data_IF_150629613505
#
_entry.id   IF_150629613505
#
_cell.length_a   1.000
_cell.length_b   1.000
_cell.length_c   1.000
_cell.angle_alpha   90.00
_cell.angle_beta   90.00
_cell.angle_gamma   90.00
#
_symmetry.space_group_name_H-M   'P 1'
#
loop_
_entity.id
_entity.type
_entity.pdbx_description
1 polymer ?
#
# COMPACT_ATOMS: atom_id res chain seq x y z
N UNK A 1 5.72 21.88 -23.94
CA UNK A 1 4.95 21.94 -22.60
C UNK A 1 3.69 20.82 -23.31
N UNK A 2 3.73 19.74 -22.88
CA UNK A 2 3.27 18.60 -23.01
C UNK A 2 2.04 18.30 -21.96
N UNK A 3 0.88 18.61 -21.97
CA UNK A 3 0.17 18.62 -20.82
C UNK A 3 -0.28 16.83 -20.40
N UNK A 4 0.46 16.62 -19.22
CA UNK A 4 0.22 15.30 -18.89
C UNK A 4 -1.31 15.27 -18.98
N UNK A 5 -2.05 14.43 -19.04
CA UNK A 5 -3.47 14.00 -18.73
C UNK A 5 -3.65 13.31 -17.26
N UNK A 6 -4.31 14.21 -16.57
CA UNK A 6 -4.59 13.84 -15.27
C UNK A 6 -5.39 12.98 -15.15
N UNK A 7 -5.14 11.56 -15.03
CA UNK A 7 -6.01 10.74 -14.57
C UNK A 7 -6.58 10.96 -12.96
N UNK A 8 -7.54 10.96 -12.69
CA UNK A 8 -7.85 11.10 -11.61
C UNK A 8 -7.85 8.97 -11.19
N UNK A 9 -7.14 8.36 -10.66
CA UNK A 9 -7.11 6.88 -10.08
C UNK A 9 -8.09 7.17 -9.13
N UNK A 10 -8.96 6.47 -9.14
CA UNK A 10 -9.80 6.42 -7.74
C UNK A 10 -9.59 5.16 -7.71
N UNK A 11 -8.49 5.13 -6.29
CA UNK A 11 -8.20 3.90 -5.45
C UNK A 11 -9.53 3.37 -4.71
N UNK A 12 -10.19 3.24 -5.46
CA UNK A 12 -10.85 2.14 -4.33
C UNK A 12 -10.48 1.02 -3.92
N UNK A 13 -9.61 1.39 -2.89
CA UNK A 13 -9.14 -0.01 -2.01
C UNK A 13 -9.97 -0.53 -1.33
N UNK A 14 -11.04 -1.46 -1.98
CA UNK A 14 -11.89 -2.32 -0.81
C UNK A 14 -10.88 -3.05 -0.12
N UNK A 15 -10.49 -2.04 1.51
CA UNK A 15 -10.74 -2.88 2.56
C UNK A 15 -11.42 -3.30 2.72
N UNK A 16 -11.29 -5.33 2.59
CA UNK A 16 -12.25 -6.27 2.90
C UNK A 16 -13.17 -5.84 3.95
N UNK A 17 -14.49 -5.70 3.17
CA UNK A 17 -15.24 -6.05 4.38
C UNK A 17 -15.37 -6.74 5.41
N UNK A 18 -14.78 -6.07 6.76
CA UNK A 18 -15.11 -7.18 8.13
C UNK A 18 -16.19 -7.04 8.00
N UNK A 19 -17.51 -8.12 7.64
CA UNK A 19 -18.84 -8.93 8.12
C UNK A 19 -18.04 -8.48 9.79
N UNK A 20 -19.35 -7.79 10.14
CA UNK A 20 -19.39 -7.86 11.48
C UNK A 20 -20.04 -9.27 11.82
N UNK A 21 -19.60 -10.36 12.11
CA UNK A 21 -19.54 -11.48 12.42
C UNK A 21 -19.25 -12.07 13.55
N UNK A 22 -20.56 -12.32 14.39
CA UNK A 22 -20.59 -12.25 16.22
C UNK A 22 -18.77 -12.37 16.81
N UNK A 23 -19.27 -11.76 17.83
CA UNK A 23 -18.13 -11.58 19.19
C UNK A 23 -18.35 -12.85 19.88
N UNK A 24 -17.33 -14.24 19.44
CA UNK A 24 -17.15 -14.97 20.85
C UNK A 24 -16.64 -16.01 19.72
N UNK A 25 -15.70 -15.91 19.79
CA UNK A 25 -14.62 -16.95 19.25
C UNK A 25 -13.23 -16.71 20.08
N UNK A 26 -12.58 -18.03 20.94
CA UNK A 26 -11.15 -17.30 21.83
C UNK A 26 -10.30 -16.87 20.89
N UNK A 27 -9.69 -15.87 21.80
CA UNK A 27 -7.99 -15.80 21.39
C UNK A 27 -7.47 -16.32 20.84
N UNK A 28 -6.46 -16.25 20.12
CA UNK A 28 -5.67 -17.41 19.19
C UNK A 28 -4.31 -17.22 20.29
N UNK A 29 -3.99 -18.09 20.39
CA UNK A 29 -2.51 -18.29 21.12
C UNK A 29 -1.36 -17.48 20.55
N UNK A 30 -1.05 -16.26 20.99
CA UNK A 30 -0.82 -15.07 19.99
C UNK A 30 0.54 -15.28 19.30
N UNK A 31 1.80 -15.70 20.22
CA UNK A 31 3.05 -15.37 20.29
C UNK A 31 4.17 -16.24 19.38
N UNK A 32 3.37 -17.57 18.87
CA UNK A 32 4.26 -18.54 17.89
C UNK A 32 4.36 -18.27 16.96
N UNK A 33 3.04 -17.88 16.09
CA UNK A 33 2.50 -17.29 14.86
C UNK A 33 3.19 -16.44 14.14
N UNK A 34 2.91 -15.48 14.85
CA UNK A 34 2.95 -13.90 14.53
C UNK A 34 4.53 -13.69 14.51
N UNK A 35 5.78 -14.31 14.72
CA UNK A 35 6.71 -14.73 14.48
C UNK A 35 7.43 -15.23 13.35
N UNK A 36 6.59 -16.16 12.81
CA UNK A 36 6.47 -16.70 11.67
C UNK A 36 6.10 -16.33 10.36
N UNK A 37 5.27 -15.33 10.50
CA UNK A 37 5.01 -14.41 9.51
C UNK A 37 6.19 -13.02 9.47
N UNK A 38 6.70 -12.66 10.50
CA UNK A 38 7.45 -11.32 10.49
C UNK A 38 8.96 -12.27 9.64
N UNK A 39 9.01 -13.13 9.17
CA UNK A 39 10.08 -13.84 8.54
C UNK A 39 10.44 -13.75 6.73
N UNK A 40 11.71 -13.14 6.77
CA UNK A 40 11.70 -13.11 4.94
C UNK A 40 11.60 -14.43 4.54
N UNK A 41 11.31 -15.02 3.51
CA UNK A 41 11.08 -16.15 2.70
C UNK A 41 11.98 -16.13 1.37
N UNK A 42 12.33 -17.35 0.71
CA UNK A 42 12.86 -17.72 -0.36
C UNK A 42 11.89 -17.83 -1.50
N UNK A 43 10.51 -17.66 -1.45
CA UNK A 43 9.52 -17.67 -2.00
C UNK A 43 9.38 -16.64 -3.22
N UNK A 44 9.79 -17.07 -4.48
CA UNK A 44 9.37 -15.88 -5.72
C UNK A 44 8.55 -15.36 -5.57
N UNK A 45 8.28 -14.09 -5.75
CA UNK A 45 7.03 -13.93 -6.24
C UNK A 45 6.12 -14.74 -7.58
N UNK A 46 5.19 -14.73 -7.76
CA UNK A 46 4.18 -15.02 -9.13
C UNK A 46 3.50 -13.92 -9.55
N UNK A 47 3.94 -13.59 -11.02
CA UNK A 47 3.14 -13.00 -11.81
C UNK A 47 1.99 -13.53 -12.90
N UNK A 48 1.55 -12.82 -12.48
CA UNK A 48 0.11 -13.17 -13.88
C UNK A 48 -0.75 -11.98 -14.30
N UNK A 49 -0.74 -12.43 -16.06
CA UNK A 49 -0.90 -11.05 -16.18
C UNK A 49 -2.46 -12.08 -17.51
N UNK A 50 -3.33 -11.32 -17.73
CA UNK A 50 -4.06 -11.62 -18.77
C UNK A 50 -4.05 -11.42 -20.46
N UNK A 51 -4.70 -12.34 -20.74
CA UNK A 51 -4.24 -12.83 -22.15
C UNK A 51 -4.53 -11.17 -22.91
N UNK A 52 -3.76 -11.06 -23.88
CA UNK A 52 -4.21 -9.68 -24.39
C UNK A 52 -3.34 -8.19 -23.91
N UNK A 53 -2.39 -8.33 -22.72
CA UNK A 53 -1.89 -7.71 -22.43
C UNK A 53 -0.06 -8.14 -22.46
N UNK A 54 0.74 -7.14 -22.04
CA UNK A 54 1.74 -7.10 -21.71
C UNK A 54 2.86 -7.94 -23.85
N UNK A 55 2.28 -7.71 -24.45
CA UNK A 55 2.60 -8.19 -25.87
C UNK A 55 3.71 -7.98 -26.16
N UNK A 56 4.28 -6.64 -25.43
CA UNK A 56 6.06 -6.60 -25.71
C UNK A 56 6.87 -6.56 -24.71
N UNK A 57 6.08 -7.75 -23.64
CA UNK A 57 7.00 -7.64 -22.58
C UNK A 57 6.92 -6.83 -21.39
N UNK A 58 6.62 -5.04 -21.96
CA UNK A 58 7.40 -3.94 -20.83
C UNK A 58 6.28 -3.69 -19.87
N UNK A 59 4.97 -4.50 -19.59
CA UNK A 59 4.38 -4.08 -18.76
C UNK A 59 4.44 -5.14 -17.06
N UNK A 60 5.08 -6.18 -17.33
CA UNK A 60 5.79 -7.12 -16.59
C UNK A 60 7.45 -6.74 -16.22
N UNK A 61 8.11 -6.06 -17.07
CA UNK A 61 9.50 -5.83 -17.34
C UNK A 61 9.41 -4.23 -15.69
N UNK A 62 8.46 -3.44 -16.42
CA UNK A 62 8.27 -2.12 -15.72
C UNK A 62 7.84 -2.50 -14.13
N UNK A 63 6.68 -3.29 -13.83
CA UNK A 63 6.31 -4.43 -12.90
C UNK A 63 7.54 -4.94 -11.99
N UNK A 64 8.01 -5.62 -12.77
CA UNK A 64 9.28 -6.14 -12.25
C UNK A 64 10.44 -5.42 -11.38
N UNK A 65 10.94 -4.04 -12.43
CA UNK A 65 11.32 -2.88 -12.05
C UNK A 65 11.38 -2.65 -10.51
N UNK A 66 10.75 -2.08 -10.32
CA UNK A 66 9.68 -1.43 -9.12
C UNK A 66 9.77 -2.86 -7.76
N UNK A 67 8.81 -3.55 -8.25
CA UNK A 67 8.99 -5.00 -7.12
C UNK A 67 10.09 -5.68 -6.68
N UNK A 68 11.63 -5.77 -7.73
CA UNK A 68 12.79 -5.89 -7.61
C UNK A 68 13.51 -5.22 -6.42
N UNK A 69 13.46 -3.50 -6.91
CA UNK A 69 13.71 -2.54 -6.04
C UNK A 69 13.19 -2.90 -4.35
N UNK A 70 12.16 -3.18 -4.36
CA UNK A 70 11.22 -3.05 -2.94
C UNK A 70 11.63 -4.57 -2.33
N UNK A 71 11.92 -5.52 -2.82
CA UNK A 71 12.06 -6.58 -2.40
C UNK A 71 13.76 -6.61 -2.16
N UNK A 72 14.61 -6.08 -2.36
CA UNK A 72 16.14 -5.69 -2.33
C UNK A 72 16.39 -4.67 -1.14
N UNK A 73 15.45 -3.90 -1.12
CA UNK A 73 15.25 -2.84 0.01
C UNK A 73 14.70 -3.23 1.38
N UNK A 74 13.80 -3.70 1.13
CA UNK A 74 12.35 -4.36 2.81
C UNK A 74 12.83 -5.72 2.79
N UNK A 75 13.10 -6.58 1.94
CA UNK A 75 13.42 -7.97 2.12
C UNK A 75 12.15 -8.85 1.54
N UNK A 76 12.56 -10.12 1.13
CA UNK A 76 11.12 -10.63 0.58
C UNK A 76 10.32 -11.78 1.50
N UNK A 77 9.16 -11.24 1.32
CA UNK A 77 8.05 -11.67 2.36
C UNK A 77 6.96 -11.84 1.25
N UNK A 78 6.89 -13.54 1.42
CA UNK A 78 5.50 -14.13 0.74
C UNK A 78 4.89 -15.45 1.47
N UNK A 79 3.67 -16.35 0.51
CA UNK A 79 3.87 -16.02 -1.10
C UNK A 79 3.72 -14.96 -1.49
N UNK A 80 4.24 -14.27 -2.76
CA UNK A 80 3.32 -12.89 -2.64
C UNK A 80 3.13 -13.32 -4.45
N UNK A 81 1.64 -12.52 -4.81
CA UNK A 81 0.87 -12.91 -6.31
C UNK A 81 0.52 -11.47 -6.55
N UNK A 82 0.97 -11.05 -7.87
CA UNK A 82 0.64 -10.29 -8.35
C UNK A 82 -0.17 -10.67 -9.73
N UNK A 83 -1.44 -9.85 -9.88
CA UNK A 83 -2.36 -10.87 -10.94
C UNK A 83 -2.71 -8.75 -12.06
N UNK A 84 -2.14 -8.73 -13.24
CA UNK A 84 -2.20 -7.79 -13.77
C UNK A 84 -3.28 -8.09 -15.18
N UNK A 85 -4.33 -7.65 -14.97
CA UNK A 85 -5.73 -7.74 -15.44
C UNK A 85 -6.18 -7.03 -16.02
N UNK A 86 -7.10 -7.55 -17.42
CA UNK A 86 -7.84 -6.40 -17.86
C UNK A 86 -8.92 -6.78 -19.10
N UNK A 87 -9.62 -6.35 -19.83
CA UNK A 87 -10.65 -7.18 -19.86
C UNK A 87 -10.23 -8.02 -21.54
N UNK A 88 -10.16 -9.29 -21.19
CA UNK A 88 -10.02 -10.50 -21.72
C UNK A 88 -11.31 -11.63 -21.99
N UNK A 89 -10.31 -12.43 -22.94
CA UNK A 89 -11.04 -13.94 -22.93
C UNK A 89 -11.85 -14.41 -21.45
N UNK A 90 -13.15 -14.68 -21.44
CA UNK A 90 -13.80 -15.07 -19.88
C UNK A 90 -13.20 -16.09 -19.43
N UNK A 91 -12.55 -17.49 -20.09
CA UNK A 91 -11.88 -18.17 -19.88
C UNK A 91 -10.88 -17.73 -19.11
N UNK A 92 -9.84 -16.84 -19.62
CA UNK A 92 -8.76 -16.98 -19.18
C UNK A 92 -8.17 -16.19 -17.93
N UNK A 93 -9.29 -15.05 -17.64
CA UNK A 93 -9.34 -14.61 -16.49
C UNK A 93 -10.41 -15.44 -15.24
N UNK A 94 -11.26 -16.68 -15.24
CA UNK A 94 -11.83 -17.88 -15.12
C UNK A 94 -10.66 -18.81 -14.26
N UNK A 95 -9.38 -18.89 -15.46
CA UNK A 95 -8.69 -19.78 -15.00
C UNK A 95 -7.33 -19.18 -14.22
N UNK A 96 -7.23 -17.45 -14.03
CA UNK A 96 -6.21 -17.11 -13.52
C UNK A 96 -6.77 -17.14 -11.93
N UNK A 97 -8.54 -16.60 -11.84
CA UNK A 97 -8.79 -16.81 -10.29
C UNK A 97 -9.00 -17.88 -9.64
N UNK A 98 -8.91 -19.08 -10.82
CA UNK A 98 -8.82 -20.48 -10.42
C UNK A 98 -7.28 -20.94 -9.74
N UNK A 99 -6.61 -20.18 -10.12
CA UNK A 99 -5.06 -20.46 -9.65
C UNK A 99 -4.82 -19.31 -8.07
N UNK A 100 -5.77 -18.21 -8.51
CA UNK A 100 -5.89 -17.53 -7.20
C UNK A 100 -6.33 -18.29 -5.83
N UNK A 101 -7.38 -18.93 -6.20
CA UNK A 101 -7.90 -19.40 -5.49
C UNK A 101 -6.87 -20.90 -4.64
N UNK A 102 -6.26 -21.35 -5.47
CA UNK A 102 -5.25 -22.84 -5.27
C UNK A 102 -4.30 -22.00 -4.45
N UNK A 103 -3.70 -20.51 -4.43
CA UNK A 103 -2.96 -20.08 -3.19
C UNK A 103 -3.02 -20.14 -1.90
N UNK A 104 -4.52 -20.16 -2.23
CA UNK A 104 -4.91 -19.80 -0.81
C UNK A 104 -5.88 -20.50 0.12
N UNK A 105 -5.23 -22.24 -0.57
CA UNK A 105 -5.67 -23.63 -0.02
C UNK A 105 -4.90 -23.78 1.38
N UNK A 106 -5.41 -23.92 2.49
CA UNK A 106 -5.25 -24.12 3.76
C UNK A 106 -5.25 -25.57 3.65
N UNK A 107 -4.20 -26.04 3.55
CA UNK A 107 -3.71 -27.94 3.87
C UNK A 107 -4.46 -28.64 4.84
N UNK A 108 -3.95 -27.40 6.23
CA UNK A 108 -4.51 -28.21 7.60
C UNK A 108 -6.22 -27.61 7.85
N UNK A 109 -6.43 -27.65 7.38
CA UNK A 109 -8.24 -26.98 7.01
C UNK A 109 -8.91 -28.33 7.25
N UNK A 110 -9.95 -28.60 8.02
CA UNK A 110 -10.82 -29.31 7.51
C UNK A 110 -11.76 -29.96 6.47
N UNK A 111 -11.69 -28.85 5.96
CA UNK A 111 -12.74 -28.66 4.29
C UNK A 111 -11.70 -29.00 3.55
N UNK A 112 -12.30 -29.34 2.69
CA UNK A 112 -11.16 -30.04 1.30
C UNK A 112 -11.00 -29.08 0.00
N UNK A 113 -9.84 -29.38 -0.15
CA UNK A 113 -9.47 -28.19 -0.95
C UNK A 113 -10.02 -27.86 -2.47
N UNK A 114 -10.99 -28.80 -2.88
CA UNK A 114 -12.18 -28.78 -3.52
C UNK A 114 -12.99 -27.40 -3.33
N UNK A 115 -13.34 -27.97 -2.19
CA UNK A 115 -14.67 -27.14 -1.29
C UNK A 115 -14.16 -25.87 -0.79
N UNK A 116 -12.66 -25.65 -0.45
CA UNK A 116 -12.16 -23.85 -0.23
C UNK A 116 -12.25 -23.26 -1.37
N UNK A 117 -11.45 -23.91 -2.70
CA UNK A 117 -11.77 -23.25 -4.17
C UNK A 117 -12.96 -22.58 -4.27
N UNK A 118 -13.83 -23.64 -4.19
CA UNK A 118 -15.06 -23.70 -4.55
C UNK A 118 -15.99 -22.19 -4.06
N UNK A 119 -15.89 -22.07 -2.59
CA UNK A 119 -16.25 -21.52 -1.75
C UNK A 119 -15.41 -19.87 -2.00
N UNK A 120 -14.07 -19.68 -2.29
CA UNK A 120 -13.56 -18.74 -2.88
C UNK A 120 -14.02 -17.87 -3.84
N UNK A 121 -14.30 -18.78 -5.27
CA UNK A 121 -14.52 -18.37 -6.76
C UNK A 121 -16.21 -18.11 -6.01
N UNK A 122 -16.53 -18.58 -5.30
CA UNK A 122 -18.59 -17.84 -5.27
C UNK A 122 -18.37 -16.92 -4.70
N UNK A 123 -17.29 -16.66 -3.52
CA UNK A 123 -17.39 -15.35 -3.01
C UNK A 123 -18.34 -13.68 -3.69
N UNK A 124 -19.48 -13.34 -3.83
CA UNK A 124 -20.02 -12.04 -3.94
C UNK A 124 -18.72 -11.24 -4.15
N UNK A 125 -17.76 -10.51 -3.08
CA UNK A 125 -16.52 -9.59 -3.81
C UNK A 125 -15.93 -10.43 -5.10
N UNK A 126 -15.50 -11.37 -5.17
CA UNK A 126 -15.13 -12.41 -6.00
C UNK A 126 -15.42 -12.23 -7.51
N UNK A 127 -16.94 -12.45 -7.22
CA UNK A 127 -17.70 -12.10 -8.54
C UNK A 127 -17.62 -10.97 -8.88
N UNK A 128 -17.80 -10.14 -7.87
CA UNK A 128 -17.81 -8.74 -8.54
C UNK A 128 -16.48 -8.29 -9.53
N UNK A 129 -15.31 -8.81 -8.37
CA UNK A 129 -14.03 -8.14 -9.15
C UNK A 129 -14.20 -9.46 -10.56
N UNK A 130 -14.22 -10.22 -10.27
CA UNK A 130 -14.14 -10.85 -12.58
C UNK A 130 -15.26 -10.22 -13.38
N UNK A 131 -16.35 -9.41 -12.62
CA UNK A 131 -16.94 -8.66 -13.72
C UNK A 131 -17.00 -7.36 -13.72
N UNK A 132 -15.87 -6.61 -12.36
CA UNK A 132 -14.66 -5.60 -12.83
C UNK A 132 -14.35 -5.44 -13.98
N UNK A 133 -12.89 -6.47 -13.98
CA UNK A 133 -12.27 -6.86 -15.36
C UNK A 133 -12.53 -7.49 -16.29
N UNK A 134 -13.82 -8.02 -16.42
CA UNK A 134 -14.51 -8.25 -17.77
C UNK A 134 -15.08 -7.07 -18.46
N UNK A 135 -15.58 -6.08 -17.42
CA UNK A 135 -16.03 -4.43 -17.88
C UNK A 135 -14.72 -3.64 -18.01
N UNK A 136 -13.96 -3.86 -17.86
CA UNK A 136 -12.65 -3.62 -18.31
C UNK A 136 -12.49 -1.91 -17.01
N UNK A 137 -13.00 -2.33 -15.78
CA UNK A 137 -13.16 -1.41 -14.83
C UNK A 137 -11.57 -1.03 -13.89
N UNK A 138 -10.87 0.08 -13.65
CA UNK A 138 -9.62 0.15 -13.49
C UNK A 138 -10.16 0.20 -11.78
N UNK A 139 -9.72 -0.93 -11.02
CA UNK A 139 -9.81 -0.77 -9.53
C UNK A 139 -8.51 -1.84 -9.50
N UNK A 140 -8.11 -1.49 -8.02
CA UNK A 140 -7.13 -2.68 -7.43
C UNK A 140 -7.25 -2.54 -6.02
N UNK A 141 -5.66 -3.15 -5.44
CA UNK A 141 -4.73 -3.10 -3.97
C UNK A 141 -4.39 -4.73 -3.93
N UNK A 142 -3.27 -4.33 -2.93
CA UNK A 142 -3.19 -5.55 -2.16
C UNK A 142 -4.26 -6.09 -1.06
N UNK A 143 -4.33 -7.33 -1.13
CA UNK A 143 -4.88 -8.01 -0.17
C UNK A 143 -4.10 -9.35 0.63
N UNK A 144 -4.59 -9.87 1.80
CA UNK A 144 -4.17 -10.94 1.76
C UNK A 144 -4.99 -11.95 2.62
N UNK A 145 -4.53 -13.29 2.85
CA UNK A 145 -5.05 -14.10 3.37
C UNK A 145 -4.85 -13.96 4.78
N UNK A 146 -5.82 -14.65 5.69
CA UNK A 146 -5.44 -14.66 7.46
C UNK A 146 -4.45 -15.79 7.75
N UNK A 147 -3.82 -15.86 9.18
CA UNK A 147 -2.88 -16.94 9.59
C UNK A 147 -3.78 -17.93 9.73
N UNK A 148 -2.93 -18.80 9.50
CA UNK A 148 -1.44 -19.25 10.06
C UNK A 148 -0.51 -18.88 8.69
N UNK A 149 -0.98 -18.68 7.68
CA UNK A 149 -0.40 -18.91 5.97
C UNK A 149 -1.13 -17.36 5.55
N UNK A 150 -0.28 -16.60 5.79
CA UNK A 150 -0.51 -15.12 4.81
C UNK A 150 -0.30 -15.43 3.43
N UNK A 151 -0.50 -15.09 2.18
CA UNK A 151 -0.52 -15.10 1.05
C UNK A 151 -0.96 -13.61 0.89
N UNK A 152 0.15 -13.27 0.35
CA UNK A 152 -0.35 -11.30 -0.67
C UNK A 152 -0.85 -11.66 -1.76
N UNK A 153 -1.27 -10.52 -2.07
CA UNK A 153 -2.38 -10.63 -3.72
C UNK A 153 -1.95 -8.74 -4.00
N UNK A 154 -1.18 -8.60 -4.60
CA UNK A 154 -2.28 -7.64 -5.13
C UNK A 154 -2.61 -7.73 -6.76
N UNK A 155 -3.91 -6.87 -6.82
CA UNK A 155 -4.61 -7.68 -7.88
C UNK A 155 -4.50 -5.77 -8.67
N UNK A 156 -4.70 -5.63 -10.12
CA UNK A 156 -5.36 -4.88 -10.62
C UNK A 156 -6.15 -4.93 -11.74
N UNK A 157 -7.33 -5.13 -12.09
CA UNK A 157 -8.26 -5.39 -12.63
C UNK A 157 -8.22 -4.58 -13.87
N UNK A 158 -7.45 -3.90 -14.24
CA UNK A 158 -7.51 -2.93 -15.77
C UNK A 158 -6.31 -2.38 -15.19
N UNK A 159 -5.41 -3.31 -16.30
CA UNK A 159 -3.65 -3.04 -16.48
C UNK A 159 -3.58 -2.17 -18.15
N UNK A 160 -4.23 -1.74 -18.72
CA UNK A 160 -4.46 -1.84 -20.07
C UNK A 160 -3.60 -0.84 -20.41
N UNK A 161 -3.98 0.46 -19.74
CA UNK A 161 -3.36 1.93 -19.52
C UNK A 161 -1.87 1.91 -19.22
N UNK A 162 -2.09 0.87 -17.40
CA UNK A 162 -0.58 0.26 -17.13
C UNK A 162 0.53 0.04 -18.35
N UNK A 163 -0.19 -0.73 -18.94
CA UNK A 163 0.89 -1.37 -20.25
C UNK A 163 1.56 0.01 -20.74
N UNK A 164 0.73 1.16 -21.10
CA UNK A 164 1.66 2.26 -21.98
C UNK A 164 2.06 3.39 -20.92
N UNK A 165 2.27 3.09 -19.51
CA UNK A 165 2.31 3.87 -18.59
C UNK A 165 3.78 3.36 -17.60
N UNK A 166 5.02 3.11 -18.35
CA UNK A 166 6.12 2.68 -17.00
C UNK A 166 6.46 3.01 -15.72
N UNK A 167 6.11 4.60 -15.77
CA UNK A 167 6.22 5.23 -14.62
C UNK A 167 5.03 4.79 -13.57
N UNK A 168 3.98 4.67 -13.57
CA UNK A 168 3.09 4.13 -13.25
C UNK A 168 3.21 2.60 -12.27
N UNK A 169 3.25 1.74 -13.44
CA UNK A 169 3.63 0.43 -13.38
C UNK A 169 4.70 0.41 -12.43
N UNK A 170 5.70 1.06 -12.48
CA UNK A 170 7.42 0.67 -11.23
C UNK A 170 6.57 1.43 -9.66
N UNK A 171 6.19 2.84 -9.72
CA UNK A 171 5.56 2.99 -8.83
C UNK A 171 4.68 2.59 -7.79
N UNK A 172 3.54 1.60 -8.59
CA UNK A 172 2.49 1.18 -7.92
C UNK A 172 3.28 -0.49 -7.55
N UNK A 173 4.23 -0.96 -7.81
CA UNK A 173 5.28 -2.16 -7.69
C UNK A 173 5.52 -1.86 -6.50
N UNK A 174 6.26 -0.89 -6.10
CA UNK A 174 7.11 0.27 -5.33
C UNK A 174 6.23 0.05 -4.08
N UNK A 175 4.65 0.82 -4.03
CA UNK A 175 3.87 1.13 -2.97
C UNK A 175 3.30 0.08 -2.36
N UNK A 176 2.80 -0.91 -3.46
CA UNK A 176 1.99 -2.14 -3.23
C UNK A 176 3.07 -3.14 -1.98
N UNK A 177 3.94 -3.26 -2.87
CA UNK A 177 5.49 -4.07 -1.84
C UNK A 177 5.69 -3.41 -0.21
N UNK A 178 5.61 -2.50 -0.37
CA UNK A 178 5.93 -1.67 0.87
C UNK A 178 4.66 -2.20 2.05
N UNK A 179 3.18 -2.19 1.43
CA UNK A 179 2.52 -2.61 2.16
C UNK A 179 2.85 -4.29 2.52
N UNK A 180 3.45 -5.18 1.57
CA UNK A 180 3.18 -6.33 2.03
C UNK A 180 4.55 -6.30 3.39
N UNK A 181 5.69 -5.45 3.08
CA UNK A 181 6.80 -5.24 4.35
C UNK A 181 5.85 -4.76 5.66
N UNK A 182 4.89 -3.46 5.83
CA UNK A 182 4.20 -2.71 6.75
C UNK A 182 3.56 -4.40 7.47
N UNK A 183 2.49 -4.95 6.40
CA UNK A 183 1.44 -6.22 7.17
C UNK A 183 2.66 -7.12 7.74
N UNK A 184 3.41 -7.75 6.98
CA UNK A 184 4.25 -8.75 7.23
C UNK A 184 4.69 -8.44 9.04
N UNK A 185 4.93 -6.97 9.53
CA UNK A 185 5.36 -6.42 10.79
C UNK A 185 4.42 -5.58 11.86
N UNK A 186 3.06 -5.68 11.13
CA UNK A 186 1.65 -5.52 12.13
C UNK A 186 0.44 -6.46 12.17
N UNK A 187 -0.47 -6.22 12.88
CA UNK A 187 -1.57 -6.79 13.39
C UNK A 187 -2.64 -6.26 12.50
N UNK A 188 -2.79 -6.37 11.13
CA UNK A 188 -3.52 -5.61 9.90
C UNK A 188 -5.17 -6.04 10.24
N UNK A 189 -5.17 -7.16 11.37
CA UNK A 189 -7.18 -7.05 11.24
C UNK A 189 -7.38 -6.76 12.80
N UNK A 190 -6.09 -5.77 13.49
CA UNK A 190 -7.31 -4.67 14.49
C UNK A 190 -7.22 -3.21 13.44
N UNK A 191 -7.90 -2.82 14.28
CA UNK A 191 -8.47 -1.18 14.00
C UNK A 191 -7.08 -0.69 13.42
N UNK A 192 -6.85 0.55 12.37
CA UNK A 192 -5.95 1.34 11.89
C UNK A 192 -5.53 2.07 13.18
N UNK A 193 -6.18 2.51 14.41
CA UNK A 193 -6.15 3.28 15.43
C UNK A 193 -5.13 2.40 16.64
N UNK A 194 -5.58 1.26 16.74
CA UNK A 194 -4.71 -0.02 17.39
C UNK A 194 -3.48 0.34 17.21
N UNK A 195 -2.73 -0.37 18.85
CA UNK A 195 -1.04 -0.05 19.08
C UNK A 195 -0.80 -1.11 18.12
N UNK A 196 -1.12 -2.10 17.69
CA UNK A 196 -0.80 -3.54 16.98
C UNK A 196 -1.22 -3.11 15.63
N UNK A 197 -1.24 -1.85 14.92
CA UNK A 197 -1.17 -1.88 13.40
C UNK A 197 -1.38 -0.73 13.87
N UNK A 198 -1.20 -0.12 11.85
CA UNK A 198 -1.02 1.24 11.64
C UNK A 198 -1.94 1.94 11.25
N UNK A 199 -1.47 3.38 11.69
CA UNK A 199 -2.66 4.18 10.99
C UNK A 199 -2.66 4.31 9.56
N UNK A 200 -3.68 5.07 8.79
CA UNK A 200 -3.39 5.31 7.54
C UNK A 200 -2.93 6.13 7.20
N UNK A 201 -2.08 7.06 7.40
CA UNK A 201 -1.21 8.03 7.00
C UNK A 201 0.40 7.41 6.98
N UNK A 202 0.84 6.49 7.89
CA UNK A 202 1.66 5.71 8.02
C UNK A 202 2.08 4.91 7.23
N UNK A 203 0.69 3.57 6.97
CA UNK A 203 0.45 2.90 5.66
C UNK A 203 0.71 3.61 4.49
N UNK A 204 0.14 4.00 4.00
CA UNK A 204 -0.43 4.83 2.66
C UNK A 204 0.91 5.64 2.29
N UNK A 205 1.36 7.10 3.75
CA UNK A 205 2.15 7.60 3.14
C UNK A 205 3.40 7.67 3.14
N UNK A 206 4.08 6.55 4.42
CA UNK A 206 5.33 5.91 4.14
C UNK A 206 5.35 5.02 2.77
N UNK A 207 4.69 4.54 2.37
CA UNK A 207 4.40 3.68 0.97
C UNK A 207 4.45 4.81 -0.31
N UNK A 208 3.80 5.98 0.01
CA UNK A 208 4.25 7.21 -1.11
C UNK A 208 5.37 7.36 -0.67
N UNK A 209 6.15 7.97 0.05
CA UNK A 209 7.38 8.49 0.24
C UNK A 209 8.52 7.70 -0.42
N UNK A 210 7.54 6.33 0.09
CA UNK A 210 9.38 5.69 -0.40
C UNK A 210 9.42 5.09 -1.74
N UNK A 211 8.02 4.76 -2.60
CA UNK A 211 7.56 4.72 -3.98
C UNK A 211 8.17 6.07 -4.58
N UNK A 212 8.16 7.31 -4.26
CA UNK A 212 8.66 8.44 -5.23
C UNK A 212 10.21 8.22 -4.63
N UNK A 213 10.73 8.21 -4.00
CA UNK A 213 12.17 8.31 -3.25
C UNK A 213 12.58 6.86 -4.43
N UNK A 214 12.50 5.65 -4.37
CA UNK A 214 12.89 4.82 -4.84
C UNK A 214 12.90 4.91 -6.28
N UNK A 215 11.50 5.75 -6.92
CA UNK A 215 11.50 6.42 -8.09
C UNK A 215 12.66 7.41 -8.64
N UNK A 216 13.05 8.23 -7.87
CA UNK A 216 13.88 9.11 -8.09
C UNK A 216 15.30 8.34 -7.97
N UNK A 217 15.38 7.15 -7.34
CA UNK A 217 16.83 6.22 -6.90
C UNK A 217 16.77 5.46 -8.38
N UNK A 218 15.50 5.33 -9.04
CA UNK A 218 15.68 4.60 -10.58
C UNK A 218 16.03 5.66 -11.87
N UNK A 219 15.91 6.80 -11.17
CA UNK A 219 16.17 7.92 -12.82
C UNK A 219 14.81 8.36 -13.23
N UNK A 220 13.38 7.57 -12.51
CA UNK A 220 12.02 7.90 -13.22
C UNK A 220 11.54 9.06 -12.99
N UNK A 221 11.45 9.99 -11.90
CA UNK A 221 11.32 11.23 -11.34
C UNK A 221 11.72 12.13 -10.42
N UNK A 222 11.58 13.28 -10.44
CA UNK A 222 12.74 14.01 -9.77
C UNK A 222 11.63 14.08 -8.81
N UNK A 223 12.46 13.69 -7.03
CA UNK A 223 11.62 13.38 -6.01
C UNK A 223 10.83 15.16 -5.00
N UNK A 224 11.83 16.22 -5.31
CA UNK A 224 11.51 16.95 -5.13
C UNK A 224 10.22 18.06 -5.80
N UNK A 225 10.30 17.58 -6.88
CA UNK A 225 9.35 17.79 -7.55
C UNK A 225 7.98 17.48 -7.49
N UNK A 226 8.01 16.06 -7.34
CA UNK A 226 6.92 14.92 -6.82
C UNK A 226 6.42 15.00 -5.24
N UNK A 227 7.33 15.56 -4.60
CA UNK A 227 6.99 15.91 -3.38
C UNK A 227 5.97 17.56 -3.17
N UNK A 228 6.88 18.32 -3.86
CA UNK A 228 6.20 19.64 -4.40
C UNK A 228 4.84 19.58 -4.99
N UNK A 229 4.19 18.95 -6.29
CA UNK A 229 3.23 18.04 -6.45
C UNK A 229 1.74 18.08 -5.79
N UNK A 230 2.60 16.61 -4.81
CA UNK A 230 1.24 16.32 -3.48
C UNK A 230 0.85 17.60 -2.96
N UNK A 231 1.44 18.85 -2.76
CA UNK A 231 1.04 19.74 -2.20
C UNK A 231 0.22 21.04 -3.21
N UNK A 232 0.46 20.83 -4.20
CA UNK A 232 0.15 21.87 -5.22
C UNK A 232 -1.40 21.14 -5.96
N UNK A 233 -0.94 20.06 -6.97
CA UNK A 233 -2.01 19.10 -7.68
C UNK A 233 -2.43 17.87 -6.97
N UNK A 234 -2.19 17.48 -6.27
CA UNK A 234 -1.80 15.96 -5.82
C UNK A 234 -1.52 15.27 -6.52
N UNK A 235 -0.75 15.52 -7.46
CA UNK A 235 0.53 14.71 -8.15
C UNK A 235 -0.14 13.52 -8.90
N UNK A 236 0.44 12.32 -8.69
CA UNK A 236 -0.81 10.85 -9.56
C UNK A 236 -1.86 10.53 -8.35
N UNK A 237 -2.12 10.87 -7.06
CA UNK A 237 -2.88 10.46 -6.14
C UNK A 237 -4.04 10.84 -6.06
N UNK A 238 -4.45 12.29 -6.45
CA UNK A 238 -5.84 13.15 -6.81
C UNK A 238 -5.28 14.11 -7.59
N UNK A 239 -7.17 14.26 -7.63
CA UNK A 239 -7.33 15.74 -8.60
C UNK A 239 -6.95 17.34 -7.79
N UNK A 240 -6.87 16.81 -6.70
CA UNK A 240 -6.34 18.38 -5.76
C UNK A 240 -5.13 17.63 -4.75
N UNK A 241 -4.39 18.94 -4.44
CA UNK A 241 -3.49 18.58 -3.88
C UNK A 241 -3.72 18.79 -2.35
N UNK A 242 -2.95 18.94 -1.26
CA UNK A 242 -2.83 19.50 -0.17
C UNK A 242 -3.45 20.63 0.70
N UNK A 243 -2.48 21.78 -0.22
CA UNK A 243 -2.96 23.14 0.17
C UNK A 243 -4.67 23.36 -0.22
N UNK A 244 -5.24 22.98 -1.10
CA UNK A 244 -6.68 22.94 -1.78
C UNK A 244 -7.13 22.29 -0.50
N UNK A 245 -6.99 20.81 -0.15
CA UNK A 245 -7.44 20.25 0.89
C UNK A 245 -7.59 21.36 2.48
N UNK A 246 -6.53 21.72 2.56
CA UNK A 246 -6.31 22.94 4.34
C UNK A 246 -7.02 24.07 3.80
N UNK A 247 -7.49 24.62 2.94
CA UNK A 247 -8.23 25.81 2.82
C UNK A 247 -9.54 25.63 2.94
N UNK A 248 -10.28 24.25 3.02
CA UNK A 248 -11.12 23.75 3.04
C UNK A 248 -11.61 23.01 4.25
N UNK A 249 -10.28 22.61 5.32
CA UNK A 249 -10.81 21.96 6.17
C UNK A 249 -9.63 22.65 7.03
N UNK A 250 -9.90 23.84 7.63
CA UNK A 250 -8.59 24.32 8.59
C UNK A 250 -8.33 23.66 10.25
N UNK A 251 -9.53 22.70 10.58
CA UNK A 251 -8.91 22.06 12.02
C UNK A 251 -8.72 20.51 11.59
N UNK A 252 -7.95 20.57 10.53
CA UNK A 252 -7.66 18.81 9.93
C UNK A 252 -6.64 18.39 10.99
N UNK A 253 -6.67 16.94 11.14
CA UNK A 253 -5.22 15.95 11.90
C UNK A 253 -5.34 14.91 11.33
N UNK A 254 -3.72 15.09 11.23
CA UNK A 254 -3.37 13.64 10.73
C UNK A 254 -3.28 12.58 10.98
N UNK A 255 -3.88 12.62 12.11
CA UNK A 255 -4.17 11.12 13.04
C UNK A 255 -6.00 11.08 13.45
N UNK A 256 -6.67 11.38 12.16
CA UNK A 256 -8.11 11.63 12.55
C UNK A 256 -8.70 10.62 11.23
N UNK A 257 -8.65 9.23 11.69
CA UNK A 257 -8.90 7.90 10.97
C UNK A 257 -10.78 8.54 10.11
N UNK A 258 -11.28 9.37 10.53
CA UNK A 258 -12.63 9.44 9.83
C UNK A 258 -12.82 9.79 8.25
N UNK A 259 -11.32 10.49 7.91
CA UNK A 259 -11.27 10.48 6.73
C UNK A 259 -11.05 9.85 5.59
N UNK A 260 -10.86 8.77 5.76
CA UNK A 260 -10.98 7.40 4.98
C UNK A 260 -12.24 6.72 5.11
N UNK A 261 -13.04 6.69 6.54
CA UNK A 261 -13.98 5.83 6.69
C UNK A 261 -15.56 6.67 6.40
N UNK A 262 -15.61 8.02 6.13
CA UNK A 262 -16.74 8.59 6.36
C UNK A 262 -16.69 10.27 5.14
N UNK A 263 -15.76 10.79 5.09
CA UNK A 263 -15.19 11.75 4.68
C UNK A 263 -15.14 11.77 2.87
N UNK A 264 -14.64 10.42 2.49
CA UNK A 264 -14.43 10.25 1.08
C UNK A 264 -13.45 11.05 0.44
N UNK A 265 -12.39 11.27 1.89
CA UNK A 265 -10.86 12.10 1.50
C UNK A 265 -9.50 10.68 1.98
N UNK A 266 -9.65 9.63 1.70
CA UNK A 266 -8.83 8.73 2.15
C UNK A 266 -7.20 8.96 0.93
N UNK A 267 -7.38 9.56 -0.27
CA UNK A 267 -6.09 10.53 -0.67
C UNK A 267 -4.93 11.31 -0.03
N UNK A 268 -5.94 12.18 1.33
CA UNK A 268 -4.72 12.87 1.78
C UNK A 268 -4.08 12.13 2.93
N UNK A 269 -4.32 10.83 3.16
CA UNK A 269 -3.05 10.04 4.07
C UNK A 269 -1.66 9.85 2.53
N UNK A 270 -2.05 9.32 1.91
CA UNK A 270 -0.93 9.38 1.15
C UNK A 270 0.31 10.52 0.67
N UNK A 271 -0.79 11.61 0.49
CA UNK A 271 0.05 13.00 0.06
C UNK A 271 0.33 13.76 1.82
N UNK A 272 -0.23 13.73 2.69
CA UNK A 272 0.03 14.18 4.15
C UNK A 272 1.27 13.53 4.91
N UNK A 273 1.00 11.80 4.76
CA UNK A 273 1.61 10.92 5.36
C UNK A 273 2.64 10.86 4.55
N UNK A 274 3.36 10.49 3.10
CA UNK A 274 4.45 11.37 2.75
C UNK A 274 5.35 12.59 2.81
N UNK A 275 4.84 14.02 3.16
CA UNK A 275 5.23 14.77 3.99
C UNK A 275 5.26 14.54 5.54
N UNK A 276 5.04 13.83 6.20
CA UNK A 276 5.35 13.51 7.78
C UNK A 276 6.43 12.79 7.84
N UNK A 277 6.23 11.55 6.88
CA UNK A 277 7.59 10.61 6.30
C UNK A 277 9.08 11.59 5.53
N UNK A 278 8.95 12.81 4.77
CA UNK A 278 9.89 13.66 4.95
C UNK A 278 10.07 14.26 6.00
N UNK A 279 8.93 14.79 6.83
CA UNK A 279 9.30 15.65 8.04
C UNK A 279 10.67 14.83 8.80
N UNK A 280 9.96 13.56 9.25
CA UNK A 280 11.10 12.66 10.21
C UNK A 280 12.29 12.79 9.45
N UNK A 281 12.50 12.12 8.50
CA UNK A 281 13.93 12.26 7.53
C UNK A 281 14.72 13.24 7.11
N UNK A 282 13.69 14.43 6.94
CA UNK A 282 14.88 15.86 6.77
C UNK A 282 14.74 16.69 8.06
N UNK A 283 13.64 17.13 8.92
CA UNK A 283 13.06 17.88 10.07
C UNK A 283 14.25 17.55 11.01
N UNK A 284 13.33 15.98 11.53
CA UNK A 284 14.31 15.53 12.31
C UNK A 284 15.29 14.78 12.84
N UNK A 285 15.62 14.71 11.33
CA UNK A 285 17.24 14.12 11.30
C UNK A 285 16.89 12.58 11.28
N UNK A 286 16.11 12.00 11.18
CA UNK A 286 16.16 10.33 11.78
C UNK A 286 16.27 9.64 10.36
N UNK A 287 17.61 9.07 10.40
CA UNK A 287 17.68 8.37 9.29
C UNK A 287 16.54 7.63 8.38
N UNK A 288 16.81 7.48 7.21
CA UNK A 288 15.61 7.27 5.97
C UNK A 288 15.63 5.98 6.11
N UNK A 289 16.55 4.92 5.94
CA UNK A 289 16.32 3.26 7.03
C UNK A 289 15.52 3.23 7.73
N UNK A 290 15.95 3.86 9.38
CA UNK A 290 14.56 3.98 10.30
C UNK A 290 13.57 4.18 10.08
N UNK A 291 12.96 5.38 9.54
CA UNK A 291 12.11 5.71 9.32
C UNK A 291 11.13 4.79 8.50
N UNK A 292 11.60 4.11 7.02
CA UNK A 292 10.87 3.16 6.40
C UNK A 292 11.22 1.53 6.39
N UNK A 293 12.03 1.14 7.77
CA UNK A 293 12.34 0.04 7.59
C UNK A 293 12.64 -0.30 9.31
N UNK A 294 13.63 0.18 9.50
CA UNK A 294 13.96 -0.33 10.81
C UNK A 294 12.53 -0.60 12.34
N UNK A 295 12.15 0.72 12.29
CA UNK A 295 11.20 0.60 13.46
C UNK A 295 10.28 -0.24 12.92
N UNK A 296 9.66 -0.81 12.12
CA UNK A 296 8.19 -1.81 11.78
C UNK A 296 8.93 -3.10 12.63
N UNK A 297 9.92 -3.89 12.40
CA UNK A 297 10.78 -4.64 13.28
C UNK A 297 10.52 -4.65 14.83
N UNK A 298 9.99 -3.19 15.37
CA UNK A 298 10.14 -3.27 16.73
C UNK A 298 8.72 -3.16 17.31
N UNK A 299 7.84 -3.06 16.04
CA UNK A 299 6.02 -2.88 15.97
C UNK A 299 5.28 -4.12 16.97
N UNK A 300 5.72 -5.53 16.52
CA UNK A 300 4.75 -6.30 16.82
C UNK A 300 5.29 -7.10 18.35
N UNK A 301 6.50 -6.23 18.81
CA UNK A 301 6.62 -6.58 20.23
C UNK A 301 6.37 -5.89 21.31
N UNK A 302 6.95 -4.10 20.92
CA UNK A 302 6.18 -3.36 21.68
C UNK A 302 5.38 -2.81 21.30
N UNK A 303 4.50 -2.78 20.27
CA UNK A 303 3.58 -1.78 20.00
C UNK A 303 4.11 -0.31 19.02
N UNK A 304 3.54 -0.17 18.39
CA UNK A 304 3.38 1.02 17.23
C UNK A 304 4.36 2.38 17.87
N UNK A 305 3.05 2.95 19.16
CA UNK A 305 3.31 4.01 19.67
C UNK A 305 4.90 3.82 20.35
N UNK A 306 5.48 2.79 21.33
CA UNK A 306 6.63 2.63 21.77
C UNK A 306 7.64 2.28 20.77
N UNK A 307 7.61 1.56 19.26
CA UNK A 307 8.25 1.30 18.62
C UNK A 307 8.55 3.10 18.03
N UNK A 308 7.62 3.75 17.63
CA UNK A 308 8.17 4.81 17.22
C UNK A 308 8.87 5.81 18.21
N UNK A 309 8.32 6.13 19.02
CA UNK A 309 9.38 6.96 20.24
C UNK A 309 10.58 6.14 20.11
N UNK A 310 10.92 4.88 20.28
CA UNK A 310 11.94 4.65 20.19
C UNK A 310 12.93 4.76 19.40
N UNK A 311 12.48 5.02 17.86
CA UNK A 311 13.41 4.77 16.78
C UNK A 311 13.19 6.52 16.10
N UNK A 312 12.10 6.97 16.41
CA UNK A 312 12.10 8.79 16.22
C UNK A 312 12.55 9.43 16.79
N UNK A 313 12.69 9.07 18.04
CA UNK A 313 13.37 10.04 19.04
C UNK A 313 12.23 11.38 19.57
N UNK A 314 11.04 11.09 19.34
CA UNK A 314 10.14 11.69 19.89
C UNK A 314 8.77 10.76 19.67
N UNK A 315 7.92 11.18 20.80
CA UNK A 315 6.20 10.56 20.60
C UNK A 315 5.42 10.72 19.48
N UNK A 316 4.13 10.39 19.48
CA UNK A 316 3.25 10.20 18.46
C UNK A 316 2.92 11.46 18.67
N UNK A 317 2.34 11.75 19.57
CA UNK A 317 1.61 13.04 20.23
C UNK A 317 2.47 14.33 19.71
N UNK A 318 3.95 14.58 20.03
CA UNK A 318 5.01 15.42 19.93
C UNK A 318 4.99 15.79 18.16
N UNK A 319 4.96 14.46 17.55
CA UNK A 319 4.87 14.38 16.03
C UNK A 319 3.85 15.11 15.88
N UNK A 320 2.50 14.65 16.12
CA UNK A 320 1.92 15.79 15.53
C UNK A 320 1.54 17.03 15.48
N UNK A 321 1.81 17.12 16.47
CA UNK A 321 1.72 18.95 17.19
C UNK A 321 2.91 19.46 16.12
N UNK A 322 4.21 18.95 16.28
CA UNK A 322 5.48 19.61 15.60
C UNK A 322 5.04 19.58 13.84
N UNK A 323 4.25 18.54 13.35
CA UNK A 323 4.37 18.09 12.25
C UNK A 323 3.20 18.89 11.50
N UNK A 324 1.69 19.14 12.61
CA UNK A 324 0.89 20.25 11.91
C UNK A 324 1.24 21.96 11.69
N UNK A 325 2.32 22.27 12.69
CA UNK A 325 2.97 23.51 12.97
C UNK A 325 3.66 23.63 11.40
N UNK A 326 4.92 22.60 10.49
CA UNK A 326 5.81 22.55 9.81
C UNK A 326 4.70 22.24 8.27
N UNK A 327 3.44 21.65 8.37
CA UNK A 327 3.51 21.57 6.72
C UNK A 327 1.91 22.71 6.44
N UNK A 328 1.71 23.22 7.57
CA UNK A 328 1.09 24.34 7.24
C UNK A 328 1.71 25.93 6.84
N UNK A 329 3.15 25.61 6.78
CA UNK A 329 4.18 26.55 6.11
C UNK A 329 3.68 26.81 4.52
N UNK A 330 4.17 28.05 4.12
CA UNK A 330 4.14 28.21 3.13
C UNK A 330 4.77 27.38 1.92
N UNK A 331 4.66 26.77 0.76
CA UNK A 331 5.16 25.40 -0.38
C UNK A 331 7.29 26.01 -0.24
N UNK A 332 7.18 27.56 -0.67
CA UNK A 332 8.64 27.79 0.10
C UNK A 332 9.16 27.55 0.93
N UNK A 333 8.61 27.72 2.05
CA UNK A 333 9.02 26.94 3.60
C UNK A 333 9.43 25.74 3.74
N UNK A 334 8.03 24.92 3.47
CA UNK A 334 8.41 23.63 3.65
C UNK A 334 9.38 22.86 2.49
N UNK A 335 9.50 23.39 1.54
CA UNK A 335 10.39 22.76 0.27
C UNK A 335 12.01 22.99 1.11
N UNK A 336 12.09 23.90 1.77
CA UNK A 336 13.55 23.95 1.98
C UNK A 336 14.12 22.63 2.87
N UNK A 337 13.49 21.66 3.25
CA UNK A 337 13.94 20.64 4.12
C UNK A 337 14.83 19.58 2.94
N UNK A 338 14.67 19.75 2.16
CA UNK A 338 15.23 19.33 0.91
C UNK A 338 16.49 20.03 0.17
N UNK A 339 16.69 21.17 0.76
CA UNK A 339 18.00 21.93 0.71
C UNK A 339 18.65 21.29 1.28
N UNK A 340 20.04 21.26 0.87
CA UNK A 340 21.27 20.40 1.58
C UNK A 340 21.82 21.47 2.58
N UNK A 341 21.73 20.08 4.06
CA UNK A 341 22.61 21.00 4.93
C UNK A 341 24.33 21.17 4.69
#
# INVERSE_FOLDING_TARGET
MKRFLTLTITCVLSSGCVNKVDSQSPEPKHNNEQHKLTKQTNIEPVLLVADGLNSNGSLVNNYKRGLNYAINYFGNYGPYYVYLLGPSNKKNIEEIYLKRAKSRVNKEASTSSEQQIAEFLNRPNVIKEIDAVLAGKAEGGLTWSRPPRRVYEDVTTNSTERENNPIENTWGALHEYHHVFQIAHCDSYTERSSDRNLNSWMSEGMATYSSAKFMENLNLVDFKSYMLDLRKTGGNISASGINTFMLNNRDWRLNDETYWETKNAAHIYYMLGAWATAYLIHVEGVPEITVLKNWYFDVPRIGKSAAFQKHMGLSLDEFYIRFNSFIRQSDKKVMKIFESK
#
